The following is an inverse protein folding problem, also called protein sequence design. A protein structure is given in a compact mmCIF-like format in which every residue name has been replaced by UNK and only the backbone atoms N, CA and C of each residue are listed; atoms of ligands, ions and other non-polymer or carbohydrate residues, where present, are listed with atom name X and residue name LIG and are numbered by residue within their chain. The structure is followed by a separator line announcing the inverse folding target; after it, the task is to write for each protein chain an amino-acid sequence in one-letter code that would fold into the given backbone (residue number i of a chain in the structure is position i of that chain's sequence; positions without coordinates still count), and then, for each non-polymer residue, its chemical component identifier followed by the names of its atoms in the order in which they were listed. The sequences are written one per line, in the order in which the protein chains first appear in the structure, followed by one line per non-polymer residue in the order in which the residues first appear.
data_IF_634987204145
#
_entry.id   IF_634987204145
#
_cell.length_a   1.000
_cell.length_b   1.000
_cell.length_c   1.000
_cell.angle_alpha   90.00
_cell.angle_beta   90.00
_cell.angle_gamma   90.00
#
_symmetry.space_group_name_H-M   'P 1'
#
loop_
_entity.id
_entity.type
_entity.pdbx_description
1 polymer ?
#
# COMPACT_ATOMS: atom_id res chain seq x y z
N UNK A 1 8.07 32.49 -4.88
CA UNK A 1 7.91 33.61 -5.97
C UNK A 1 8.06 35.13 -5.44
N UNK A 2 9.07 35.88 -5.72
CA UNK A 2 8.84 37.23 -5.60
C UNK A 2 8.39 37.97 -7.23
N UNK A 3 7.17 38.37 -7.04
CA UNK A 3 6.69 39.20 -8.14
C UNK A 3 7.01 37.88 -9.56
N UNK A 4 6.31 36.46 -9.40
CA UNK A 4 6.74 35.72 -10.31
C UNK A 4 8.23 35.54 -10.49
N UNK A 5 9.36 35.88 -10.07
CA UNK A 5 10.56 35.62 -10.13
C UNK A 5 11.02 34.34 -8.97
N UNK A 6 11.27 33.64 -9.52
CA UNK A 6 12.34 32.31 -8.61
C UNK A 6 12.95 33.00 -7.77
N UNK A 7 12.89 32.37 -6.62
CA UNK A 7 13.97 32.92 -5.62
C UNK A 7 14.80 32.00 -5.08
N UNK A 8 16.28 31.87 -5.22
CA UNK A 8 16.91 31.02 -5.05
C UNK A 8 17.32 30.83 -3.45
N UNK A 9 17.19 29.46 -2.69
CA UNK A 9 16.99 29.12 -1.39
C UNK A 9 18.92 29.76 -0.88
N UNK A 10 18.81 29.88 0.35
CA UNK A 10 20.39 30.95 1.05
C UNK A 10 21.00 31.98 0.29
N UNK A 11 20.19 32.18 -0.83
CA UNK A 11 20.80 33.59 -1.35
C UNK A 11 19.70 34.78 -1.21
N UNK A 12 18.72 34.63 -1.66
CA UNK A 12 17.47 35.46 -1.50
C UNK A 12 17.05 34.84 -0.29
N UNK A 13 16.70 33.74 0.46
CA UNK A 13 16.04 33.80 1.52
C UNK A 13 16.44 32.17 2.08
N UNK A 14 16.70 32.20 3.61
CA UNK A 14 16.66 31.32 4.26
C UNK A 14 14.94 30.67 4.90
N UNK A 15 15.32 29.04 5.36
CA UNK A 15 14.09 28.70 5.95
C UNK A 15 14.51 27.96 6.96
N UNK A 16 13.99 28.31 8.34
CA UNK A 16 14.12 27.55 9.43
C UNK A 16 13.25 27.04 10.56
N UNK A 17 12.13 25.92 10.74
CA UNK A 17 11.37 25.44 10.97
C UNK A 17 10.05 25.90 9.95
N UNK A 18 9.16 27.00 10.41
CA UNK A 18 7.83 27.45 10.01
C UNK A 18 8.63 28.67 9.58
N UNK A 19 9.45 29.37 9.81
CA UNK A 19 9.96 30.72 9.39
C UNK A 19 10.73 30.80 8.22
N UNK A 20 10.19 31.76 7.20
CA UNK A 20 11.30 32.35 6.05
C UNK A 20 11.29 33.03 6.10
N UNK A 21 12.79 33.93 6.07
CA UNK A 21 13.43 34.87 6.19
C UNK A 21 14.41 35.03 4.90
N UNK A 22 13.66 36.65 4.86
CA UNK A 22 14.37 37.16 3.41
C UNK A 22 15.58 37.48 3.44
N UNK A 23 16.72 37.77 3.03
CA UNK A 23 18.08 38.35 2.85
C UNK A 23 17.32 39.97 2.82
N UNK A 24 16.79 40.00 1.62
CA UNK A 24 16.63 41.67 1.72
C UNK A 24 14.63 41.48 1.90
N UNK A 25 14.52 42.68 2.82
CA UNK A 25 13.06 42.75 2.69
C UNK A 25 12.39 43.11 0.98
N UNK A 26 11.05 42.18 0.80
CA UNK A 26 10.81 42.38 0.00
C UNK A 26 9.59 44.20 -0.06
N UNK A 27 9.64 44.99 -1.13
CA UNK A 27 9.17 45.95 -1.16
C UNK A 27 7.86 46.14 -1.02
N UNK A 28 7.48 47.25 -0.87
CA UNK A 28 5.46 47.71 -0.40
C UNK A 28 4.81 47.19 -1.60
N UNK A 29 4.30 46.54 -1.97
CA UNK A 29 3.39 46.01 -2.79
C UNK A 29 4.09 44.79 -3.56
N UNK A 30 5.41 44.61 -3.30
CA UNK A 30 5.71 43.31 -4.05
C UNK A 30 4.67 42.03 -3.56
N UNK A 31 4.63 40.91 -4.97
CA UNK A 31 3.37 39.85 -4.60
C UNK A 31 4.30 38.48 -4.04
N UNK A 32 4.22 38.08 -2.96
CA UNK A 32 5.04 36.73 -2.45
C UNK A 32 3.80 35.59 -2.60
N UNK A 33 4.47 34.54 -3.31
CA UNK A 33 3.99 33.43 -3.88
C UNK A 33 4.85 32.28 -2.96
N UNK A 34 4.66 31.73 -1.65
CA UNK A 34 5.35 30.41 -1.48
C UNK A 34 4.66 29.23 -1.52
N UNK A 35 5.33 28.37 -2.40
CA UNK A 35 4.97 26.82 -2.57
C UNK A 35 6.00 26.08 -1.45
N UNK A 36 5.22 25.55 -0.58
CA UNK A 36 6.00 24.23 0.00
C UNK A 36 6.01 22.89 -1.30
N UNK A 37 6.93 22.44 -1.58
CA UNK A 37 6.97 20.80 -2.28
C UNK A 37 7.29 19.98 -1.02
N UNK A 38 6.14 19.49 -0.25
CA UNK A 38 6.72 18.26 0.30
C UNK A 38 7.31 17.75 -0.06
N UNK A 39 8.38 16.66 -0.12
CA UNK A 39 9.09 15.18 -0.89
C UNK A 39 7.99 14.62 0.04
N UNK A 40 7.51 13.91 -0.27
CA UNK A 40 6.68 12.50 0.70
C UNK A 40 7.87 11.55 1.04
N UNK A 41 8.40 11.48 1.72
CA UNK A 41 9.65 10.45 2.86
C UNK A 41 8.92 9.42 2.72
N UNK A 42 7.70 9.53 2.80
CA UNK A 42 7.16 8.05 3.63
C UNK A 42 5.93 8.17 3.24
N UNK A 43 4.94 6.91 3.18
CA UNK A 43 3.57 6.86 2.69
C UNK A 43 3.54 5.74 3.49
N UNK A 44 2.99 6.16 4.88
CA UNK A 44 2.34 5.02 5.89
C UNK A 44 1.34 4.24 5.42
N UNK A 45 -0.05 5.19 4.79
CA UNK A 45 -1.13 4.18 4.40
C UNK A 45 -1.68 4.68 2.89
N UNK A 46 -2.12 4.10 2.41
CA UNK A 46 -3.57 3.93 0.98
C UNK A 46 -4.70 4.38 1.90
N UNK A 47 -5.40 5.34 1.62
CA UNK A 47 -6.78 5.36 2.01
C UNK A 47 -7.56 5.63 1.28
N UNK A 48 -8.90 5.39 1.30
CA UNK A 48 -10.41 5.99 0.60
C UNK A 48 -10.90 6.97 1.57
N UNK A 49 -11.90 7.99 1.09
CA UNK A 49 -12.49 8.87 1.06
C UNK A 49 -13.30 8.73 2.31
N UNK A 50 -13.63 8.21 3.09
CA UNK A 50 -13.63 8.43 4.47
C UNK A 50 -12.91 7.30 5.61
N UNK A 51 -11.35 6.90 4.92
CA UNK A 51 -10.79 6.39 5.98
C UNK A 51 -11.03 5.12 6.13
N UNK A 52 -11.95 4.78 5.88
CA UNK A 52 -12.13 3.44 6.93
C UNK A 52 -11.59 1.78 6.09
N UNK A 53 -11.82 2.00 4.66
CA UNK A 53 -10.87 1.13 4.14
C UNK A 53 -9.33 1.76 3.51
N UNK A 54 -8.47 0.98 3.81
CA UNK A 54 -7.08 1.07 3.83
C UNK A 54 -6.28 0.08 3.64
N UNK A 55 -5.07 0.20 3.12
CA UNK A 55 -3.49 -0.40 3.04
C UNK A 55 -2.56 0.64 3.81
N UNK A 56 -1.60 -0.48 4.69
CA UNK A 56 -1.05 0.35 5.82
C UNK A 56 0.49 -0.02 6.10
N UNK A 57 1.43 0.05 5.96
CA UNK A 57 2.66 -0.44 6.22
C UNK A 57 3.18 0.21 7.68
N UNK A 58 2.70 1.23 8.80
CA UNK A 58 2.51 1.04 9.90
C UNK A 58 1.54 1.75 10.84
N UNK A 59 1.16 1.27 11.75
CA UNK A 59 0.00 1.85 12.64
C UNK A 59 0.76 2.78 14.17
N UNK A 60 1.91 1.74 14.50
CA UNK A 60 2.34 2.03 15.25
C UNK A 60 3.91 2.09 14.65
N UNK A 61 5.03 3.00 15.58
CA UNK A 61 6.18 3.42 15.06
C UNK A 61 7.05 2.06 14.89
N UNK A 62 7.60 1.89 13.91
CA UNK A 62 8.16 0.61 14.12
C UNK A 62 7.85 -0.90 14.32
N UNK A 63 6.14 -1.21 13.38
CA UNK A 63 5.64 -1.63 13.57
C UNK A 63 5.84 -3.17 12.29
N UNK A 64 6.48 -2.74 11.38
CA UNK A 64 7.12 -3.56 10.47
C UNK A 64 5.79 -4.74 9.71
N UNK A 65 4.53 -4.19 9.92
CA UNK A 65 3.40 -4.90 9.53
C UNK A 65 2.40 -4.56 8.45
N UNK A 66 2.67 -4.77 7.44
CA UNK A 66 1.34 -4.68 6.78
C UNK A 66 0.24 -4.89 6.39
N UNK A 67 -0.68 -4.29 6.52
CA UNK A 67 -2.13 -4.15 6.65
C UNK A 67 -3.29 -3.69 5.73
N UNK A 68 -4.20 -4.38 5.75
CA UNK A 68 -5.04 -4.12 4.50
C UNK A 68 -6.45 -4.41 5.51
N UNK A 69 -7.69 -2.67 5.74
CA UNK A 69 -8.89 -2.58 6.20
C UNK A 69 -9.64 -2.38 5.31
N UNK A 70 -10.94 -3.10 5.92
CA UNK A 70 -11.97 -3.13 4.92
C UNK A 70 -13.20 -2.78 5.89
N UNK A 71 -13.67 -1.36 5.46
CA UNK A 71 -14.69 -0.93 6.38
C UNK A 71 -14.49 -0.26 7.95
N UNK A 72 -13.34 -0.41 8.22
CA UNK A 72 -12.88 0.00 9.34
C UNK A 72 -12.43 -1.43 10.31
N UNK A 73 -12.02 -2.76 9.53
CA UNK A 73 -11.64 -3.89 10.24
C UNK A 73 -10.44 -4.42 9.97
N UNK A 74 -9.62 -4.53 9.92
CA UNK A 74 -8.08 -5.21 9.62
C UNK A 74 -8.69 -6.95 9.20
N UNK A 75 -8.47 -6.91 7.89
CA UNK A 75 -8.77 -8.48 7.08
C UNK A 75 -7.62 -9.54 6.58
N UNK A 76 -6.38 -8.29 6.39
CA UNK A 76 -5.07 -9.30 6.04
C UNK A 76 -4.26 -8.63 6.91
N UNK A 77 -3.33 -9.26 7.57
CA UNK A 77 -2.10 -8.36 8.43
C UNK A 77 -0.74 -9.54 7.83
N UNK A 78 0.03 -9.01 7.27
CA UNK A 78 1.40 -9.69 6.51
C UNK A 78 2.65 -9.17 7.54
N UNK A 79 3.15 -9.75 7.92
CA UNK A 79 4.59 -9.73 8.90
C UNK A 79 5.52 -10.46 8.72
N UNK A 80 6.66 -10.70 9.08
CA UNK A 80 7.85 -11.25 8.42
C UNK A 80 8.15 -12.54 8.84
N UNK A 81 6.71 -13.42 9.34
CA UNK A 81 6.71 -14.57 9.78
C UNK A 81 5.29 -15.49 9.25
N UNK A 82 4.33 -14.34 9.16
CA UNK A 82 3.01 -14.94 8.59
C UNK A 82 2.03 -14.11 7.89
N UNK A 83 1.38 -14.50 7.41
CA UNK A 83 0.21 -13.96 6.63
C UNK A 83 -1.31 -14.23 7.15
N UNK A 84 -2.04 -13.39 8.00
CA UNK A 84 -2.63 -13.97 8.84
C UNK A 84 -4.06 -13.51 7.98
N UNK A 85 -4.97 -13.85 7.76
CA UNK A 85 -6.56 -13.41 7.33
C UNK A 85 -7.31 -13.30 8.71
N UNK A 86 -7.82 -12.41 8.90
CA UNK A 86 -9.14 -12.31 9.89
C UNK A 86 -10.28 -13.18 9.48
N UNK A 87 -10.90 -13.18 8.54
CA UNK A 87 -11.89 -13.74 7.74
C UNK A 87 -11.28 -15.41 7.09
N UNK A 88 -12.25 -15.88 6.66
CA UNK A 88 -12.20 -17.32 5.57
C UNK A 88 -11.96 -16.93 4.17
N UNK A 89 -11.44 -17.62 3.95
CA UNK A 89 -10.05 -17.57 2.83
C UNK A 89 -11.11 -18.36 1.27
N UNK A 90 -11.46 -17.77 0.54
CA UNK A 90 -12.21 -18.62 -0.40
C UNK A 90 -11.12 -18.46 -1.58
N UNK A 91 -10.96 -19.66 -1.87
CA UNK A 91 -9.55 -20.26 -2.78
C UNK A 91 -10.61 -20.38 -4.15
N UNK A 92 -9.64 -20.34 -4.97
CA UNK A 92 -9.71 -20.54 -6.37
C UNK A 92 -10.78 -21.31 -7.05
N UNK A 93 -11.87 -21.25 -7.31
CA UNK A 93 -13.15 -22.40 -7.82
C UNK A 93 -13.15 -22.41 -8.92
N UNK A 94 -13.41 -23.73 -9.30
CA UNK A 94 -12.71 -24.61 -10.97
C UNK A 94 -13.01 -25.78 -11.05
N UNK A 95 -13.46 -25.95 -12.00
CA UNK A 95 -14.05 -27.05 -12.97
C UNK A 95 -12.61 -28.34 -13.06
N UNK A 96 -12.77 -29.53 -12.86
CA UNK A 96 -11.43 -30.21 -13.12
C UNK A 96 -10.62 -29.65 -14.36
N UNK A 97 -11.58 -29.40 -15.67
CA UNK A 97 -11.26 -29.26 -16.77
C UNK A 97 -9.95 -28.05 -16.90
N UNK A 98 -11.24 -26.78 -16.36
CA UNK A 98 -10.18 -25.49 -16.03
C UNK A 98 -8.61 -25.77 -15.29
N UNK A 99 -8.65 -27.20 -14.20
CA UNK A 99 -7.97 -27.53 -13.08
C UNK A 99 -6.55 -28.11 -14.56
N UNK A 100 -7.43 -28.80 -14.85
CA UNK A 100 -6.11 -29.41 -15.96
C UNK A 100 -5.45 -28.55 -16.83
N UNK A 101 -6.13 -27.41 -17.27
CA UNK A 101 -5.51 -26.42 -18.17
C UNK A 101 -4.17 -25.34 -17.73
N UNK A 102 -4.31 -25.69 -16.24
CA UNK A 102 -3.10 -24.59 -15.99
C UNK A 102 -2.21 -25.11 -16.11
N UNK A 103 -1.35 -24.13 -17.14
CA UNK A 103 0.25 -24.96 -17.96
C UNK A 103 0.88 -24.34 -16.30
N UNK A 104 1.94 -25.61 -16.05
CA UNK A 104 3.39 -25.40 -15.41
C UNK A 104 2.35 -25.35 -14.00
N UNK A 105 1.34 -26.43 -13.30
CA UNK A 105 1.13 -26.17 -11.79
C UNK A 105 2.24 -26.26 -11.30
N UNK A 106 2.52 -25.80 -10.00
CA UNK A 106 3.47 -26.61 -8.99
C UNK A 106 2.66 -26.49 -7.38
N UNK A 107 3.88 -27.36 -6.89
CA UNK A 107 3.87 -27.50 -5.41
C UNK A 107 3.41 -26.28 -4.51
N UNK A 108 2.41 -26.93 -3.80
CA UNK A 108 1.60 -26.11 -3.03
C UNK A 108 0.05 -25.01 -3.46
N UNK A 109 -0.01 -25.20 -4.86
CA UNK A 109 -1.02 -24.55 -4.64
C UNK A 109 -2.63 -25.15 -4.71
N UNK A 110 -3.92 -24.37 -4.20
CA UNK A 110 -4.60 -25.07 -3.73
C UNK A 110 -5.64 -24.12 -4.31
N UNK A 111 -6.98 -25.50 -4.60
CA UNK A 111 -8.20 -24.75 -5.23
C UNK A 111 -9.27 -25.36 -4.80
N UNK A 112 -10.66 -25.03 -4.79
CA UNK A 112 -11.31 -25.93 -4.54
C UNK A 112 -12.37 -26.76 -6.17
N UNK A 113 -11.74 -27.55 -6.22
CA UNK A 113 -12.86 -28.20 -7.30
C UNK A 113 -14.25 -28.52 -7.26
N UNK A 114 -14.50 -27.51 -8.04
CA UNK A 114 -16.51 -27.37 -8.53
C UNK A 114 -17.14 -28.74 -9.00
N UNK A 115 -16.13 -29.71 -9.70
CA UNK A 115 -16.83 -31.10 -10.26
C UNK A 115 -16.46 -31.74 -9.62
N UNK A 116 -15.84 -32.35 -8.30
CA UNK A 116 -15.80 -33.25 -7.47
C UNK A 116 -16.07 -32.24 -6.29
N UNK A 117 -16.69 -31.26 -5.83
CA UNK A 117 -17.11 -30.81 -4.76
C UNK A 117 -15.94 -30.70 -3.46
N UNK A 118 -14.82 -30.86 -4.14
CA UNK A 118 -13.23 -30.54 -3.12
C UNK A 118 -12.51 -29.84 -2.71
N UNK A 119 -12.10 -29.39 -2.53
CA UNK A 119 -10.08 -28.84 -1.80
C UNK A 119 -8.97 -29.79 -2.13
N UNK A 120 -8.42 -28.92 -3.19
CA UNK A 120 -7.63 -30.37 -4.49
C UNK A 120 -5.92 -29.17 -3.96
N UNK A 121 -5.31 -29.44 -3.59
CA UNK A 121 -3.36 -29.30 -3.43
C UNK A 121 -2.93 -29.70 -4.79
N UNK A 122 -1.98 -29.28 -4.98
CA UNK A 122 -0.98 -29.73 -6.35
C UNK A 122 0.59 -30.02 -5.05
N UNK A 123 0.84 -31.17 -5.30
CA UNK A 123 1.61 -31.96 -4.65
C UNK A 123 2.26 -33.48 -5.33
N UNK A 124 3.56 -33.67 -5.27
CA UNK A 124 4.31 -34.01 -6.12
C UNK A 124 4.34 -34.16 -7.64
N UNK A 125 4.05 -33.25 -8.07
CA UNK A 125 3.62 -33.72 -9.82
C UNK A 125 2.08 -33.56 -10.30
N UNK A 126 1.01 -33.69 -8.90
CA UNK A 126 -0.19 -34.06 -9.22
C UNK A 126 -0.98 -33.14 -8.54
N UNK A 127 -2.52 -32.93 -8.60
CA UNK A 127 -3.43 -32.55 -7.72
C UNK A 127 -4.19 -33.93 -6.76
N UNK A 128 -4.42 -33.68 -5.58
CA UNK A 128 -4.97 -34.67 -4.77
C UNK A 128 -5.67 -34.01 -3.69
N UNK A 129 -6.24 -34.61 -3.35
CA UNK A 129 -7.67 -34.31 -2.47
C UNK A 129 -7.20 -33.97 -1.43
N UNK A 130 -7.95 -33.13 -0.39
CA UNK A 130 -7.88 -32.79 1.11
C UNK A 130 -9.05 -33.33 1.47
N UNK A 131 -9.23 -34.28 2.11
CA UNK A 131 -10.17 -35.29 2.89
C UNK A 131 -11.56 -34.33 2.73
#
# INVERSE_FOLDING_TARGET
TLNGVVQEPTQAYSVSGTTLTFVEAPATGDRIEVRKLGLVSTVRSITDSDSDTRIQVEEGADDDTIRFDSAGTEVLALTNSKSAFANAVQLASMTSTQRDAISSPTNGMMIYNTTTNKFQGYANGSWVDFH
#
